data_IF_806253150373
#
_entry.id   IF_806253150373
#
_cell.length_a   1.000
_cell.length_b   1.000
_cell.length_c   1.000
_cell.angle_alpha   90.00
_cell.angle_beta   90.00
_cell.angle_gamma   90.00
#
_symmetry.space_group_name_H-M   'P 1'
#
loop_
_entity.id
_entity.type
_entity.pdbx_description
1 polymer ?
#
# COMPACT_ATOMS: atom_id res chain seq x y z
N UNK A 1 10.02 -25.84 -14.23
CA UNK A 1 9.53 -26.35 -12.50
C UNK A 1 9.02 -25.20 -12.14
N UNK A 2 8.11 -24.77 -11.29
CA UNK A 2 7.37 -23.46 -11.17
C UNK A 2 7.99 -23.56 -9.53
N UNK A 3 7.80 -22.31 -9.16
CA UNK A 3 8.45 -21.83 -7.60
C UNK A 3 6.88 -21.92 -6.60
N UNK A 4 6.17 -21.91 -7.52
CA UNK A 4 4.88 -22.21 -6.44
C UNK A 4 3.58 -22.70 -7.04
N UNK A 5 3.12 -23.50 -6.48
CA UNK A 5 1.69 -24.10 -6.99
C UNK A 5 0.36 -24.21 -6.18
N UNK A 6 -0.30 -24.06 -6.38
CA UNK A 6 -1.57 -23.61 -5.88
C UNK A 6 -2.64 -24.61 -6.05
N UNK A 7 -2.87 -25.93 -5.85
CA UNK A 7 -3.69 -26.82 -6.30
C UNK A 7 -5.39 -26.50 -5.78
N UNK A 8 -5.74 -27.32 -7.12
CA UNK A 8 -7.34 -27.71 -6.69
C UNK A 8 -7.86 -26.59 -6.10
N UNK A 9 -7.81 -25.49 -6.47
CA UNK A 9 -8.46 -24.82 -5.65
C UNK A 9 -9.72 -23.79 -6.76
N UNK A 10 -10.51 -23.38 -5.95
CA UNK A 10 -12.45 -22.96 -7.07
C UNK A 10 -11.63 -21.00 -7.73
N UNK A 11 -10.99 -21.22 -8.66
CA UNK A 11 -10.43 -19.61 -9.15
C UNK A 11 -11.38 -18.96 -9.53
N UNK A 12 -11.30 -18.10 -9.25
CA UNK A 12 -12.61 -16.41 -9.47
C UNK A 12 -10.84 -15.74 -9.60
N UNK A 13 -10.99 -14.91 -11.31
CA UNK A 13 -9.87 -14.79 -11.73
C UNK A 13 -9.67 -13.07 -11.47
N UNK A 14 -11.12 -12.41 -11.93
CA UNK A 14 -11.90 -11.21 -11.65
C UNK A 14 -12.10 -10.49 -12.90
N UNK A 15 -11.69 -11.99 -14.07
CA UNK A 15 -12.22 -11.18 -15.20
C UNK A 15 -13.51 -10.95 -15.82
N UNK A 16 -14.40 -11.60 -14.27
CA UNK A 16 -15.99 -11.73 -14.96
C UNK A 16 -16.29 -13.28 -15.97
N UNK A 17 -15.51 -14.25 -15.72
CA UNK A 17 -15.42 -15.42 -16.25
C UNK A 17 -15.98 -16.14 -15.06
N UNK A 18 -16.75 -17.05 -15.24
CA UNK A 18 -17.30 -18.15 -14.32
C UNK A 18 -16.33 -18.68 -13.76
N UNK A 19 -16.82 -18.98 -11.82
CA UNK A 19 -15.65 -19.96 -11.12
C UNK A 19 -15.48 -20.89 -11.50
N UNK A 20 -13.95 -21.59 -11.60
CA UNK A 20 -13.69 -22.98 -12.29
C UNK A 20 -12.25 -23.18 -11.62
N UNK A 21 -12.54 -24.51 -11.22
CA UNK A 21 -11.47 -25.43 -10.53
C UNK A 21 -10.87 -25.82 -11.46
N UNK A 22 -9.43 -25.55 -10.84
CA UNK A 22 -8.32 -24.88 -11.40
C UNK A 22 -6.63 -24.90 -10.62
N UNK A 23 -6.04 -25.08 -11.00
CA UNK A 23 -4.46 -25.38 -10.59
C UNK A 23 -4.04 -23.57 -10.63
N UNK A 24 -2.95 -23.14 -9.86
CA UNK A 24 -1.96 -21.75 -10.36
C UNK A 24 -0.85 -22.11 -10.37
N UNK A 25 0.22 -22.11 -11.23
CA UNK A 25 1.74 -22.15 -11.20
C UNK A 25 2.03 -20.45 -11.15
N UNK A 26 3.01 -20.28 -10.19
CA UNK A 26 3.64 -19.18 -9.93
C UNK A 26 5.10 -19.09 -10.37
N UNK A 27 5.74 -18.42 -11.14
CA UNK A 27 6.97 -18.20 -11.28
C UNK A 27 7.70 -17.22 -11.14
N UNK A 28 8.55 -16.69 -10.35
CA UNK A 28 8.79 -15.57 -9.67
C UNK A 28 7.76 -14.56 -9.19
N UNK A 29 7.51 -13.68 -9.89
CA UNK A 29 6.39 -12.37 -9.23
C UNK A 29 5.35 -12.47 -10.17
N UNK A 30 4.97 -13.79 -10.97
CA UNK A 30 4.09 -13.74 -12.10
C UNK A 30 3.31 -15.16 -11.86
N UNK A 31 1.73 -14.99 -12.28
CA UNK A 31 1.14 -16.50 -12.29
C UNK A 31 1.02 -16.86 -13.99
N UNK A 32 1.97 -17.88 -13.84
CA UNK A 32 2.43 -18.06 -15.13
C UNK A 32 0.97 -18.88 -16.00
N UNK A 33 0.22 -19.73 -15.07
CA UNK A 33 -0.64 -20.90 -16.09
C UNK A 33 -1.11 -20.96 -15.17
N UNK A 34 -2.68 -20.95 -15.66
CA UNK A 34 -4.20 -21.60 -14.60
C UNK A 34 -4.43 -22.55 -15.64
N UNK A 35 -4.51 -23.73 -14.60
CA UNK A 35 -5.20 -24.95 -15.72
C UNK A 35 -5.36 -26.22 -14.79
N UNK A 36 -6.75 -27.07 -15.02
CA UNK A 36 -6.99 -27.86 -14.61
C UNK A 36 -5.79 -28.59 -14.27
N UNK A 37 -5.18 -29.45 -13.66
CA UNK A 37 -4.19 -30.51 -13.43
C UNK A 37 -3.11 -29.98 -13.59
N UNK A 38 -2.28 -29.65 -13.62
CA UNK A 38 -1.06 -29.26 -13.43
C UNK A 38 0.24 -30.16 -13.16
N UNK A 39 0.74 -30.54 -14.08
CA UNK A 39 1.34 -32.29 -13.66
C UNK A 39 2.90 -31.72 -13.21
N UNK A 40 3.68 -30.59 -13.80
CA UNK A 40 5.13 -30.21 -13.31
C UNK A 40 5.17 -30.15 -12.07
N UNK A 41 6.31 -29.98 -12.37
CA UNK A 41 6.78 -29.76 -10.43
C UNK A 41 6.93 -28.24 -9.70
N UNK A 42 6.76 -28.23 -8.58
CA UNK A 42 7.31 -26.77 -8.16
C UNK A 42 7.91 -27.70 -6.86
N UNK A 43 8.76 -25.74 -6.44
CA UNK A 43 9.26 -26.11 -5.32
C UNK A 43 8.80 -26.15 -4.45
N UNK A 44 7.38 -25.89 -4.04
CA UNK A 44 6.59 -25.99 -2.84
C UNK A 44 5.57 -26.01 -3.69
N UNK A 45 3.95 -26.18 -2.50
CA UNK A 45 2.94 -26.07 -3.23
C UNK A 45 1.68 -25.86 -1.81
N UNK A 46 0.71 -25.82 -2.33
CA UNK A 46 -0.48 -25.57 -1.33
C UNK A 46 -1.76 -26.16 -1.97
N UNK A 47 -2.38 -26.98 -1.26
CA UNK A 47 -3.45 -27.19 -1.53
C UNK A 47 -4.85 -26.73 -0.92
N UNK A 48 -5.90 -26.50 -2.53
CA UNK A 48 -6.31 -25.48 -1.77
C UNK A 48 -8.05 -25.68 -2.32
N UNK A 49 -8.19 -27.16 -2.12
CA UNK A 49 -9.04 -28.27 -2.35
C UNK A 49 -10.53 -27.91 -1.26
N UNK A 50 -11.58 -27.45 -1.42
CA UNK A 50 -12.46 -26.40 -0.56
C UNK A 50 -12.40 -24.85 -0.67
N UNK A 51 -11.15 -24.55 -1.12
CA UNK A 51 -10.98 -22.58 -1.19
C UNK A 51 -10.92 -21.87 -2.31
N UNK A 52 -11.32 -20.85 -2.13
CA UNK A 52 -11.38 -19.90 -3.48
C UNK A 52 -10.22 -19.40 -3.76
N UNK A 53 -9.31 -19.31 -4.75
CA UNK A 53 -8.44 -18.59 -5.21
C UNK A 53 -8.77 -17.27 -5.35
N UNK A 54 -8.02 -16.14 -5.30
CA UNK A 54 -8.69 -14.57 -5.91
C UNK A 54 -7.20 -14.25 -5.95
N UNK A 55 -7.33 -13.47 -6.65
CA UNK A 55 -6.69 -11.96 -6.82
C UNK A 55 -6.74 -11.48 -5.20
N UNK A 56 -4.99 -10.98 -4.61
CA UNK A 56 -5.46 -10.14 -3.92
C UNK A 56 -6.19 -8.77 -3.62
N UNK A 57 -7.32 -8.85 -2.63
CA UNK A 57 -8.36 -7.66 -2.16
C UNK A 57 -7.41 -6.26 -2.25
N UNK A 58 -8.05 -5.08 -2.79
CA UNK A 58 -7.47 -3.75 -3.06
C UNK A 58 -8.38 -3.27 -1.62
N UNK A 59 -7.94 -2.51 -1.10
CA UNK A 59 -8.32 -1.66 0.01
C UNK A 59 -8.26 0.14 -0.37
N UNK A 60 -9.11 0.55 -1.05
CA UNK A 60 -8.98 1.44 -2.15
C UNK A 60 -8.93 2.78 -1.01
N UNK A 61 -9.35 2.96 0.09
CA UNK A 61 -9.11 4.04 1.00
C UNK A 61 -8.87 3.70 2.78
N UNK A 62 -7.66 3.81 3.04
CA UNK A 62 -6.65 3.87 3.94
C UNK A 62 -5.52 4.84 4.07
N UNK A 63 -5.54 5.34 5.37
CA UNK A 63 -4.52 6.18 5.83
C UNK A 63 -3.05 5.91 6.32
N UNK A 64 -2.32 5.35 5.50
CA UNK A 64 -1.39 3.61 6.53
C UNK A 64 -0.24 4.00 6.07
N UNK A 65 0.15 5.71 5.12
CA UNK A 65 1.17 5.76 3.86
C UNK A 65 2.51 5.53 5.09
N UNK A 66 2.56 5.87 6.61
CA UNK A 66 3.38 5.74 7.31
C UNK A 66 3.82 4.92 7.86
N UNK A 67 2.82 3.86 8.21
CA UNK A 67 3.45 2.85 8.71
C UNK A 67 4.46 1.97 8.32
N UNK A 68 4.67 2.13 7.10
CA UNK A 68 5.93 1.17 6.53
C UNK A 68 6.92 1.50 7.14
N UNK A 69 7.71 2.75 7.83
CA UNK A 69 8.35 3.39 8.45
C UNK A 69 8.19 3.13 10.16
N UNK A 70 7.65 2.31 10.50
CA UNK A 70 7.39 1.63 11.61
C UNK A 70 7.43 0.47 11.98
N UNK A 71 6.69 -0.41 11.29
CA UNK A 71 6.26 -1.81 10.93
C UNK A 71 5.58 -2.43 9.82
N UNK A 72 6.44 -2.27 8.45
CA UNK A 72 5.85 -2.55 6.84
C UNK A 72 5.15 -3.50 7.11
N UNK A 73 5.30 -4.90 7.88
CA UNK A 73 4.52 -6.14 7.67
C UNK A 73 3.25 -5.56 7.18
N UNK A 74 2.13 -4.88 8.19
CA UNK A 74 1.09 -5.17 7.40
C UNK A 74 -0.08 -6.22 7.43
N UNK A 75 0.60 -7.07 8.34
CA UNK A 75 -0.03 -8.56 8.87
C UNK A 75 -1.62 -8.18 8.89
N UNK A 76 -2.13 -7.74 9.59
CA UNK A 76 -3.46 -7.53 10.06
C UNK A 76 -4.26 -7.46 8.84
N UNK A 77 -3.74 -6.48 7.21
CA UNK A 77 -4.45 -6.36 6.49
C UNK A 77 -3.95 -7.66 5.39
N UNK A 78 -2.62 -8.49 5.55
CA UNK A 78 -2.29 -9.64 4.82
C UNK A 78 -3.21 -10.76 4.96
N UNK A 79 -3.54 -11.03 6.82
CA UNK A 79 -5.09 -11.55 7.30
C UNK A 79 -5.75 -11.93 6.63
N UNK A 80 -6.36 -10.85 6.33
CA UNK A 80 -7.73 -10.38 5.88
C UNK A 80 -8.05 -10.46 4.00
N UNK A 81 -6.57 -10.84 3.29
CA UNK A 81 -6.48 -10.63 2.25
C UNK A 81 -6.47 -9.88 1.20
N UNK A 82 -5.84 -8.74 1.90
CA UNK A 82 -5.84 -6.98 0.83
C UNK A 82 -3.94 -7.34 0.97
N UNK A 83 -3.72 -6.56 -0.26
CA UNK A 83 -2.66 -6.79 -1.20
C UNK A 83 -2.21 -5.47 -1.44
N UNK A 84 -2.72 -4.90 -1.62
CA UNK A 84 -2.66 -3.14 -2.39
C UNK A 84 -3.91 -2.43 -1.34
N UNK A 85 -2.76 -1.45 -0.76
CA UNK A 85 -3.52 -0.24 0.02
C UNK A 85 -3.59 0.80 -1.38
N UNK A 86 -4.91 1.96 -1.31
CA UNK A 86 -4.57 3.15 -1.83
C UNK A 86 -4.55 4.29 -0.40
N UNK A 87 -3.31 5.29 -0.35
CA UNK A 87 -3.38 6.02 0.38
C UNK A 87 -3.31 7.41 -0.13
N UNK A 88 -3.64 8.39 0.52
CA UNK A 88 -3.32 9.67 0.25
C UNK A 88 -5.22 10.18 0.05
N UNK A 89 -6.22 9.68 0.98
CA UNK A 89 -7.28 9.78 0.74
C UNK A 89 -7.85 11.20 1.47
N UNK A 90 -9.10 11.67 1.46
CA UNK A 90 -9.69 12.38 2.34
C UNK A 90 -8.50 13.76 1.97
N UNK A 91 -8.06 14.24 1.13
CA UNK A 91 -7.33 15.13 1.06
C UNK A 91 -6.15 15.03 1.49
N UNK A 92 -5.38 14.29 2.49
CA UNK A 92 -4.78 13.86 2.77
C UNK A 92 -3.44 13.03 2.61
N UNK A 93 -2.35 13.60 2.02
CA UNK A 93 -1.03 12.80 1.43
C UNK A 93 0.34 13.37 2.60
N UNK A 94 0.98 11.95 2.63
CA UNK A 94 2.16 12.06 3.10
C UNK A 94 3.26 12.71 2.56
N UNK A 95 2.92 13.71 1.24
CA UNK A 95 3.46 14.25 0.39
C UNK A 95 2.73 15.76 -0.22
N UNK A 96 2.67 16.41 -0.80
CA UNK A 96 4.05 17.01 -0.86
C UNK A 96 4.73 17.50 0.61
N UNK A 97 5.82 17.93 1.39
CA UNK A 97 6.58 18.62 2.60
C UNK A 97 7.51 17.84 3.09
N UNK A 98 8.26 17.89 4.35
CA UNK A 98 9.40 17.23 4.75
C UNK A 98 8.26 16.77 5.63
N UNK A 99 9.26 15.61 6.23
CA UNK A 99 8.18 14.60 7.35
C UNK A 99 7.91 15.09 8.77
N UNK A 100 8.66 16.32 9.05
CA UNK A 100 8.46 17.15 10.10
C UNK A 100 7.09 18.09 9.83
N UNK A 101 7.11 18.30 8.92
CA UNK A 101 5.54 18.99 8.66
C UNK A 101 4.43 18.18 8.95
N UNK A 102 4.67 16.92 8.00
CA UNK A 102 3.43 15.85 8.15
C UNK A 102 3.36 15.42 9.82
N UNK A 103 4.50 15.47 10.26
CA UNK A 103 4.23 15.01 11.89
C UNK A 103 3.96 16.21 12.65
N UNK A 104 4.25 17.28 12.34
CA UNK A 104 3.32 18.63 12.98
C UNK A 104 1.95 18.44 13.08
N UNK A 105 1.18 18.57 11.08
CA UNK A 105 0.04 17.91 11.10
C UNK A 105 -0.34 16.70 12.22
N UNK A 106 0.12 15.65 12.32
CA UNK A 106 -0.45 14.31 12.94
C UNK A 106 -0.58 14.70 14.25
N UNK A 107 0.25 15.13 14.65
CA UNK A 107 0.18 15.50 16.19
C UNK A 107 -0.78 16.96 17.02
N UNK A 108 -0.36 17.97 15.74
CA UNK A 108 -1.71 19.06 16.41
C UNK A 108 -3.31 18.49 15.47
N UNK A 109 -3.22 17.63 15.21
CA UNK A 109 -5.16 17.12 15.08
C UNK A 109 -5.10 15.84 15.62
N UNK A 110 -3.91 15.35 16.89
CA UNK A 110 -4.55 13.91 17.74
C UNK A 110 -4.18 12.67 17.10
N UNK A 111 -3.76 12.47 15.96
CA UNK A 111 -3.65 11.27 15.31
C UNK A 111 -2.45 10.83 15.59
N UNK A 112 -1.37 11.19 15.96
CA UNK A 112 -0.23 10.48 16.92
C UNK A 112 0.01 11.48 17.85
N UNK A 113 0.61 10.63 19.34
CA UNK A 113 0.92 10.75 20.40
C UNK A 113 2.58 12.13 20.23
N UNK A 114 2.97 12.54 21.17
CA UNK A 114 4.04 13.20 21.24
C UNK A 114 5.39 12.38 21.44
N UNK A 115 4.97 11.14 21.91
CA UNK A 115 5.91 9.97 21.98
C UNK A 115 6.20 9.47 20.40
N UNK A 116 4.88 9.54 19.69
CA UNK A 116 5.31 8.61 18.74
C UNK A 116 5.85 9.49 17.66
N UNK A 117 5.47 10.96 17.82
CA UNK A 117 6.25 12.39 16.99
C UNK A 117 7.64 12.27 17.42
N UNK A 118 8.16 11.86 18.46
CA UNK A 118 9.44 11.92 19.15
C UNK A 118 9.90 10.90 18.02
N UNK A 119 10.27 9.91 18.13
CA UNK A 119 10.16 8.46 17.80
C UNK A 119 10.06 8.11 16.34
N UNK A 120 8.90 8.88 15.81
CA UNK A 120 9.22 9.12 13.99
C UNK A 120 10.04 10.44 13.18
N UNK A 121 10.07 11.02 14.32
CA UNK A 121 11.27 11.94 13.84
C UNK A 121 12.34 11.66 13.85
N UNK A 122 13.12 10.63 14.29
CA UNK A 122 14.05 9.66 14.31
C UNK A 122 14.43 8.26 13.73
N UNK A 123 13.04 7.54 13.01
CA UNK A 123 13.08 7.05 12.47
C UNK A 123 12.79 6.86 11.25
N UNK A 124 11.89 7.79 10.50
CA UNK A 124 11.48 7.91 9.22
C UNK A 124 12.52 8.51 8.54
N UNK A 125 12.36 7.89 7.06
CA UNK A 125 13.76 8.67 6.00
C UNK A 125 13.45 10.19 6.13
N UNK A 126 13.91 11.39 5.88
CA UNK A 126 13.83 12.95 5.00
C UNK A 126 13.41 12.21 3.69
N UNK A 127 12.18 12.98 3.65
CA UNK A 127 11.73 13.53 2.23
C UNK A 127 10.73 14.49 1.76
N UNK A 128 10.80 14.87 0.58
CA UNK A 128 10.62 16.01 0.32
C UNK A 128 9.54 16.25 -1.44
N UNK A 129 9.26 15.35 -1.68
CA UNK A 129 8.69 15.56 -2.95
C UNK A 129 8.16 13.80 -2.94
N UNK A 130 7.39 13.60 -3.95
CA UNK A 130 6.67 11.89 -4.42
C UNK A 130 7.62 11.33 -4.62
N UNK A 131 8.57 11.46 -5.35
CA UNK A 131 9.95 10.74 -5.77
C UNK A 131 10.73 10.25 -4.54
N UNK A 132 10.93 11.50 -3.91
CA UNK A 132 11.69 10.70 -2.64
C UNK A 132 11.03 9.87 -1.54
N UNK A 133 9.80 10.46 -1.27
CA UNK A 133 8.95 9.22 -0.64
C UNK A 133 8.82 8.11 -1.05
N UNK A 134 8.59 7.76 -2.32
CA UNK A 134 8.32 6.58 -3.11
C UNK A 134 9.81 5.84 -2.86
N UNK A 135 11.17 6.46 -2.93
CA UNK A 135 12.19 6.09 -2.90
C UNK A 135 12.45 5.32 -1.31
N UNK A 136 12.04 5.93 -0.17
CA UNK A 136 11.79 5.68 1.19
C UNK A 136 11.05 4.42 1.74
N UNK A 137 10.03 4.48 1.21
CA UNK A 137 8.84 3.68 0.78
C UNK A 137 9.89 1.79 0.05
N UNK A 138 10.06 2.49 -0.94
CA UNK A 138 10.90 0.97 -1.45
C UNK A 138 12.60 0.38 -0.90
N UNK A 139 13.21 1.91 -0.06
CA UNK A 139 14.62 1.27 0.97
C UNK A 139 13.99 0.47 1.81
N UNK A 140 12.81 0.98 2.42
CA UNK A 140 12.31 0.20 4.14
C UNK A 140 11.30 -1.44 3.26
N UNK A 141 10.90 -1.34 2.81
CA UNK A 141 9.76 -2.50 1.87
C UNK A 141 8.94 -2.39 2.17
N UNK A 142 7.82 -3.15 1.85
CA UNK A 142 6.29 -3.20 2.53
C UNK A 142 5.69 -4.64 1.79
N UNK A 143 5.01 -5.13 2.76
CA UNK A 143 4.63 -7.18 2.17
C UNK A 143 3.04 -6.22 1.43
N UNK A 144 2.84 -5.05 0.97
CA UNK A 144 1.70 -4.87 0.85
C UNK A 144 1.83 -3.88 -0.52
N UNK A 145 1.45 -3.93 -1.55
CA UNK A 145 1.42 -2.64 -2.14
C UNK A 145 0.89 -1.37 -2.31
N UNK A 146 1.86 -0.75 -2.79
CA UNK A 146 1.41 0.87 -2.07
C UNK A 146 0.90 1.60 -3.50
N UNK A 147 -0.50 2.38 -3.57
CA UNK A 147 -0.92 3.81 -4.30
C UNK A 147 -1.40 4.54 -3.79
N UNK A 148 -0.08 5.83 -3.82
CA UNK A 148 -0.03 7.01 -3.27
C UNK A 148 -1.21 7.96 -3.74
N UNK A 149 -2.18 8.30 -3.54
CA UNK A 149 -3.04 9.65 -4.18
C UNK A 149 -2.29 10.70 -3.99
N UNK A 150 -2.18 12.22 -4.30
CA UNK A 150 -1.82 13.34 -4.01
C UNK A 150 -3.01 13.92 -2.81
N UNK A 151 -2.87 14.16 -2.09
CA UNK A 151 -4.23 15.19 -1.62
C UNK A 151 -4.26 16.50 -1.65
N UNK A 152 -4.85 17.10 -2.28
CA UNK A 152 -5.62 18.53 -2.67
C UNK A 152 -5.39 19.20 -1.20
N UNK A 153 -5.42 18.82 0.32
CA UNK A 153 -5.34 19.30 1.43
C UNK A 153 -3.62 19.37 1.62
N UNK A 154 -2.75 18.82 1.57
CA UNK A 154 -1.78 18.41 1.84
C UNK A 154 -1.06 19.52 0.82
N UNK A 155 -1.42 19.22 -0.57
CA UNK A 155 -0.68 20.71 -1.41
C UNK A 155 -0.72 21.85 -1.09
N UNK A 156 -2.26 22.11 -1.20
CA UNK A 156 -2.62 23.78 0.14
C UNK A 156 -1.47 24.05 1.27
N UNK A 157 -1.88 22.92 1.86
CA UNK A 157 -0.87 22.97 3.29
C UNK A 157 0.45 23.33 2.75
N UNK A 158 1.02 22.90 2.30
CA UNK A 158 2.41 23.04 1.47
C UNK A 158 2.60 24.13 0.97
N UNK A 159 1.77 24.69 0.04
CA UNK A 159 2.20 25.78 -0.54
C UNK A 159 1.51 27.61 -0.10
N UNK A 160 0.55 26.95 0.94
CA UNK A 160 -0.01 27.85 1.81
C UNK A 160 1.30 28.24 3.43
N UNK A 161 2.20 27.50 3.45
CA UNK A 161 3.23 27.13 4.68
C UNK A 161 2.19 27.33 6.09
N UNK A 162 1.40 26.04 6.16
CA UNK A 162 0.43 25.89 6.98
C UNK A 162 -0.40 27.63 7.25
N UNK A 163 -0.52 28.69 6.58
CA UNK A 163 -1.13 29.60 6.58
C UNK A 163 -2.79 29.13 6.26
N UNK A 164 -3.57 28.36 7.00
CA UNK A 164 -4.90 27.33 7.18
C UNK A 164 -5.52 28.03 8.24
N UNK A 165 -6.56 28.63 7.57
CA UNK A 165 -7.71 28.92 6.58
C UNK A 165 -7.88 29.96 5.60
N UNK A 166 -6.54 30.81 5.51
CA UNK A 166 -6.96 31.72 4.95
C UNK A 166 -7.18 31.65 3.39
N UNK A 167 -7.69 32.32 2.18
CA UNK A 167 -7.98 32.09 1.04
C UNK A 167 -6.38 31.94 0.45
N UNK A 168 -6.26 31.53 -0.34
CA UNK A 168 -4.70 31.44 -1.24
C UNK A 168 -4.55 32.15 -2.10
N UNK A 169 -3.47 33.24 -2.29
CA UNK A 169 -3.38 34.34 -3.39
C UNK A 169 -2.93 33.40 -4.69
N UNK A 170 -3.06 34.89 -5.89
CA UNK A 170 -2.49 34.06 -7.18
C UNK A 170 -1.23 33.21 -7.59
N UNK A 171 -0.52 33.67 -6.70
CA UNK A 171 0.87 32.48 -6.66
C UNK A 171 0.58 31.34 -6.04
N UNK A 172 0.09 30.83 -5.12
CA UNK A 172 -0.53 29.74 -4.54
C UNK A 172 -1.49 29.56 -4.93
N UNK A 173 -2.23 29.84 -5.93
CA UNK A 173 -2.90 29.06 -6.98
C UNK A 173 -2.68 28.47 -8.12
N UNK A 174 -1.49 29.15 -8.61
CA UNK A 174 -0.73 28.24 -10.13
C UNK A 174 0.13 26.97 -9.66
#
# INVERSE_FOLDING_TARGET
MYDFLIRNGMVIDGTGSPARQADVAIQGDKVVRIAPNIKEPAKDSYEARGKCVIPGLIDPHVHEEWVCFDDGSYDFYLKEGVTTLVNGNCSHSIVPGHKKDQLDYYLGNGLISLKQYDRYMEIWPDWYDFEGYAKAVEQVGTNCNFVTLLGHGSIRQYVMHGAWPRKPDELEQS
#
